data_IF_326951864312
#
_entry.id   IF_326951864312
#
_cell.length_a   1.000
_cell.length_b   1.000
_cell.length_c   1.000
_cell.angle_alpha   90.00
_cell.angle_beta   90.00
_cell.angle_gamma   90.00
#
_symmetry.space_group_name_H-M   'P 1'
#
loop_
_entity.id
_entity.type
_entity.pdbx_description
1 polymer ?
#
# COMPACT_ATOMS: atom_id res chain seq x y z
N UNK A 1 -56.85 -31.04 13.27
CA UNK A 1 -54.99 -31.50 13.41
C UNK A 1 -54.48 -30.81 12.59
N UNK A 2 -54.57 -30.38 11.79
CA UNK A 2 -53.69 -29.51 10.72
C UNK A 2 -53.59 -28.25 10.91
N UNK A 3 -54.71 -27.59 11.49
CA UNK A 3 -54.90 -26.08 11.69
C UNK A 3 -54.58 -25.37 12.94
N UNK A 4 -54.50 -26.75 14.08
CA UNK A 4 -54.08 -26.52 15.28
C UNK A 4 -52.26 -26.16 15.65
N UNK A 5 -51.85 -27.23 14.95
CA UNK A 5 -50.73 -26.93 14.67
C UNK A 5 -50.08 -25.84 13.43
N UNK A 6 -50.66 -25.22 12.92
CA UNK A 6 -50.49 -23.93 11.80
C UNK A 6 -50.40 -22.77 13.21
N UNK A 7 -51.69 -22.59 14.02
CA UNK A 7 -51.60 -21.83 14.95
C UNK A 7 -51.13 -22.08 16.13
N UNK A 8 -50.13 -22.94 16.49
CA UNK A 8 -48.94 -23.09 17.05
C UNK A 8 -47.87 -22.49 16.40
N UNK A 9 -47.65 -22.71 15.34
CA UNK A 9 -46.42 -22.40 15.06
C UNK A 9 -46.15 -20.93 14.41
N UNK A 10 -47.15 -20.06 14.58
CA UNK A 10 -47.42 -18.44 14.15
C UNK A 10 -47.33 -17.91 15.89
N UNK A 11 -47.81 -18.91 16.96
CA UNK A 11 -47.64 -17.88 18.21
C UNK A 11 -45.98 -18.04 18.33
N UNK A 12 -45.46 -18.96 18.43
CA UNK A 12 -43.85 -19.13 18.50
C UNK A 12 -43.09 -17.70 18.00
N UNK A 13 -43.70 -17.17 16.46
CA UNK A 13 -42.88 -15.79 16.48
C UNK A 13 -43.46 -14.52 17.33
N UNK A 14 -44.38 -14.38 18.21
CA UNK A 14 -44.72 -13.05 18.77
C UNK A 14 -44.27 -12.58 19.64
N UNK A 15 -43.26 -13.48 20.56
CA UNK A 15 -42.99 -13.58 21.83
C UNK A 15 -41.35 -13.79 21.69
N UNK A 16 -40.62 -13.32 20.32
CA UNK A 16 -39.19 -13.06 20.25
C UNK A 16 -39.52 -11.21 20.67
N UNK A 17 -39.16 -11.08 22.39
CA UNK A 17 -38.77 -9.83 22.61
C UNK A 17 -37.35 -9.65 22.00
N UNK A 18 -37.03 -9.15 21.39
CA UNK A 18 -35.91 -8.16 21.25
C UNK A 18 -35.47 -7.28 22.52
N UNK A 19 -35.16 -8.07 23.47
CA UNK A 19 -34.20 -7.42 25.12
C UNK A 19 -33.76 -6.14 24.13
N UNK A 20 -34.17 -4.98 24.51
CA UNK A 20 -33.19 -3.95 24.43
C UNK A 20 -31.84 -3.98 24.79
N UNK A 21 -31.24 -3.70 24.13
CA UNK A 21 -29.43 -3.92 24.64
C UNK A 21 -29.32 -2.11 25.25
N UNK A 22 -29.68 -1.63 25.95
CA UNK A 22 -29.40 -0.29 26.27
C UNK A 22 -28.20 -0.19 26.62
N UNK A 23 -27.21 0.02 26.27
CA UNK A 23 -25.62 0.09 26.30
C UNK A 23 -25.76 1.49 27.29
N UNK A 24 -25.85 1.09 28.45
CA UNK A 24 -25.56 2.38 29.35
C UNK A 24 -23.88 2.25 29.58
N UNK A 25 -23.09 3.32 28.66
CA UNK A 25 -22.19 3.74 28.93
C UNK A 25 -21.71 4.90 30.06
N UNK A 26 -20.70 3.74 31.04
CA UNK A 26 -20.19 4.67 32.20
C UNK A 26 -19.65 6.26 31.91
N UNK A 27 -19.42 6.43 30.70
CA UNK A 27 -18.59 7.45 30.52
C UNK A 27 -18.82 8.43 29.32
N UNK A 28 -20.21 8.35 28.73
CA UNK A 28 -20.41 8.89 27.07
C UNK A 28 -21.87 8.56 26.93
N UNK A 29 -22.37 9.74 26.28
CA UNK A 29 -23.76 9.67 25.78
C UNK A 29 -23.77 9.14 24.65
N UNK A 30 -25.17 8.63 24.05
CA UNK A 30 -25.99 7.72 22.59
C UNK A 30 -25.35 8.73 21.78
N UNK A 31 -25.27 10.12 21.98
CA UNK A 31 -24.97 11.16 20.90
C UNK A 31 -23.63 10.91 20.29
N UNK A 32 -22.63 11.13 21.71
CA UNK A 32 -20.99 10.68 21.06
C UNK A 32 -20.67 9.37 20.54
N UNK A 33 -21.72 7.86 20.77
CA UNK A 33 -21.64 7.50 20.03
C UNK A 33 -22.07 6.79 18.78
N UNK A 34 -23.14 7.28 18.50
CA UNK A 34 -23.82 7.79 16.85
C UNK A 34 -22.67 8.50 16.50
N UNK A 35 -22.13 9.54 16.89
CA UNK A 35 -21.00 10.45 16.14
C UNK A 35 -20.14 9.76 15.74
N UNK A 36 -19.62 9.12 16.78
CA UNK A 36 -18.26 8.10 16.46
C UNK A 36 -18.81 7.00 15.64
N UNK A 37 -19.84 6.25 15.53
CA UNK A 37 -20.45 5.31 14.41
C UNK A 37 -19.73 6.00 13.29
N UNK A 38 -21.08 7.04 12.69
CA UNK A 38 -20.86 7.65 12.02
C UNK A 38 -19.78 8.55 11.22
N UNK A 39 -18.76 9.01 12.42
CA UNK A 39 -17.50 9.25 11.82
C UNK A 39 -16.25 8.45 11.75
N UNK A 40 -16.99 6.96 11.80
CA UNK A 40 -15.64 5.95 11.91
C UNK A 40 -14.85 5.96 12.80
N UNK A 41 -15.54 6.67 13.94
CA UNK A 41 -13.74 7.32 15.25
C UNK A 41 -13.02 5.59 15.47
N UNK A 42 -13.91 4.89 15.32
CA UNK A 42 -13.33 3.69 16.04
C UNK A 42 -12.07 2.83 15.35
N UNK A 43 -11.98 3.65 13.91
CA UNK A 43 -11.22 2.47 12.66
C UNK A 43 -9.48 3.64 12.69
N UNK A 44 -9.86 3.99 14.02
CA UNK A 44 -8.46 4.79 14.11
C UNK A 44 -7.42 3.99 14.44
N UNK A 45 -6.72 3.46 14.37
CA UNK A 45 -5.56 1.99 14.64
C UNK A 45 -4.83 2.24 16.01
N UNK A 46 -5.60 2.68 16.96
CA UNK A 46 -4.88 2.87 18.20
C UNK A 46 -5.75 2.74 19.62
N UNK A 47 -6.53 1.82 19.59
CA UNK A 47 -7.39 0.94 20.58
C UNK A 47 -6.48 0.16 21.52
N UNK A 48 -5.63 0.72 22.32
CA UNK A 48 -4.85 -0.08 22.73
C UNK A 48 -3.69 -1.03 22.44
N UNK A 49 -3.14 -1.36 21.23
CA UNK A 49 -2.47 -1.51 20.75
C UNK A 49 -1.26 -0.63 20.73
N UNK A 50 0.10 -0.81 21.60
CA UNK A 50 0.92 -0.36 21.73
C UNK A 50 1.54 0.16 20.15
N UNK A 51 1.59 1.61 20.27
CA UNK A 51 1.84 1.79 18.41
C UNK A 51 2.99 1.45 17.99
N UNK A 52 3.04 0.68 16.81
CA UNK A 52 4.26 -0.01 15.99
C UNK A 52 5.08 1.42 15.83
N UNK A 53 6.44 0.79 16.26
CA UNK A 53 7.57 1.77 16.32
C UNK A 53 7.97 1.73 15.18
N UNK A 54 8.03 2.74 14.24
CA UNK A 54 8.44 2.92 12.95
C UNK A 54 10.49 3.28 13.25
N UNK A 55 11.10 2.66 12.81
CA UNK A 55 12.75 3.78 12.73
C UNK A 55 12.97 3.96 11.72
N UNK A 56 13.32 4.71 10.86
CA UNK A 56 14.09 4.86 9.83
C UNK A 56 15.40 4.92 10.05
N UNK A 57 16.37 4.08 9.24
CA UNK A 57 17.63 4.00 8.93
C UNK A 57 18.32 4.19 7.90
N UNK A 58 20.02 4.83 7.55
CA UNK A 58 20.37 4.64 6.42
C UNK A 58 21.56 4.13 6.58
N UNK A 59 21.78 3.07 5.80
CA UNK A 59 23.41 2.56 5.40
C UNK A 59 23.92 3.08 4.12
N UNK A 60 25.13 3.33 4.35
CA UNK A 60 26.31 3.67 3.75
C UNK A 60 26.56 2.24 2.35
N UNK A 61 26.30 1.98 1.08
CA UNK A 61 26.72 0.92 0.78
C UNK A 61 27.71 0.92 -0.46
N UNK A 62 28.06 2.47 -0.98
CA UNK A 62 29.64 2.02 -1.38
C UNK A 62 30.09 3.84 -1.33
N UNK A 63 31.23 3.79 -1.83
CA UNK A 63 32.20 4.95 -2.00
C UNK A 63 32.72 5.31 -3.03
N UNK A 64 32.25 6.05 -4.07
CA UNK A 64 32.88 5.67 -5.30
C UNK A 64 33.67 7.24 -5.53
N UNK A 65 35.42 6.95 -6.18
CA UNK A 65 35.90 8.51 -5.87
C UNK A 65 35.47 9.03 -7.57
N UNK A 66 35.16 9.99 -7.63
CA UNK A 66 35.57 10.41 -9.24
C UNK A 66 36.56 11.40 -9.78
N UNK A 67 36.75 11.61 -8.60
CA UNK A 67 38.32 13.09 -9.20
C UNK A 67 39.00 13.18 -7.38
N UNK A 68 40.18 13.74 -7.82
CA UNK A 68 41.01 13.68 -6.17
C UNK A 68 40.04 14.70 -4.92
N UNK A 69 38.89 15.86 -5.48
CA UNK A 69 38.38 16.04 -4.30
C UNK A 69 36.87 16.15 -4.20
N UNK A 70 36.38 14.54 -4.77
CA UNK A 70 35.43 14.44 -5.02
C UNK A 70 34.69 13.36 -5.42
N UNK A 71 33.72 12.90 -4.13
CA UNK A 71 33.33 11.21 -4.19
C UNK A 71 31.61 11.15 -4.22
N UNK A 72 31.25 9.95 -5.01
CA UNK A 72 29.87 9.67 -4.75
C UNK A 72 29.68 9.05 -3.87
N UNK A 73 28.84 8.94 -2.56
CA UNK A 73 28.56 8.03 -1.86
C UNK A 73 26.66 7.21 -2.37
N UNK A 74 26.69 6.39 -2.18
CA UNK A 74 25.61 5.48 -2.03
C UNK A 74 25.35 5.10 -1.32
N UNK A 75 23.76 5.41 -0.83
CA UNK A 75 23.49 4.64 0.63
C UNK A 75 21.98 4.27 0.45
N UNK A 76 21.59 3.45 1.28
CA UNK A 76 20.75 2.30 1.06
C UNK A 76 19.45 3.11 2.19
N UNK A 77 18.17 3.52 2.55
CA UNK A 77 17.16 3.83 3.31
C UNK A 77 16.46 2.20 3.48
N UNK A 78 16.44 2.14 5.00
CA UNK A 78 15.73 0.95 5.71
C UNK A 78 14.31 1.62 6.49
N UNK A 79 13.49 1.54 6.49
CA UNK A 79 12.58 1.31 7.73
C UNK A 79 12.43 0.09 8.29
N UNK A 80 12.52 -0.15 9.49
CA UNK A 80 11.71 -1.08 10.69
C UNK A 80 10.93 -0.72 11.21
N UNK A 81 9.62 -1.34 11.78
CA UNK A 81 8.63 -1.42 12.08
C UNK A 81 8.80 -2.49 12.69
N UNK A 82 8.77 -2.01 14.24
CA UNK A 82 8.47 -3.34 14.85
C UNK A 82 6.97 -2.96 15.55
N UNK A 83 6.41 -4.51 15.88
CA UNK A 83 5.10 -4.47 16.40
C UNK A 83 5.56 -5.20 17.24
N UNK A 84 4.71 -4.62 18.52
CA UNK A 84 4.53 -5.15 20.46
C UNK A 84 4.94 -6.96 20.29
N UNK A 85 3.92 -7.27 19.63
CA UNK A 85 3.95 -9.02 19.08
C UNK A 85 5.53 -9.31 18.21
N UNK A 86 6.20 -10.41 18.52
CA UNK A 86 7.31 -11.07 17.94
C UNK A 86 7.01 -11.29 16.62
N UNK A 87 6.15 -10.68 15.57
CA UNK A 87 6.21 -11.18 14.24
C UNK A 87 6.70 -10.25 13.81
N UNK A 88 7.66 -10.66 12.76
CA UNK A 88 8.94 -10.39 11.76
C UNK A 88 9.21 -9.08 11.51
N UNK A 89 10.25 -8.11 12.26
CA UNK A 89 10.89 -7.02 11.67
C UNK A 89 11.29 -7.45 10.47
N UNK A 90 10.74 -7.32 9.15
CA UNK A 90 11.33 -7.07 8.08
C UNK A 90 11.80 -5.94 7.14
N UNK A 91 13.41 -5.48 7.43
CA UNK A 91 14.19 -4.45 6.96
C UNK A 91 13.25 -4.02 5.58
N UNK A 92 12.39 -2.99 5.27
CA UNK A 92 11.60 -2.93 3.79
C UNK A 92 12.97 -1.47 3.32
N UNK A 93 13.51 -1.91 1.91
CA UNK A 93 14.54 -0.72 1.68
C UNK A 93 13.10 0.07 0.92
N UNK A 94 13.26 1.32 1.37
CA UNK A 94 12.34 2.48 0.71
C UNK A 94 12.89 3.04 -0.55
N UNK A 95 14.31 3.34 -0.15
CA UNK A 95 15.07 4.16 -1.35
C UNK A 95 16.92 4.35 -1.30
N UNK A 96 16.64 4.07 -2.37
CA UNK A 96 18.65 4.72 -2.70
C UNK A 96 18.45 5.53 -3.13
N UNK A 97 19.45 6.16 -2.49
CA UNK A 97 20.29 7.89 -2.63
C UNK A 97 21.64 7.41 -3.18
N UNK A 98 22.03 8.91 -4.37
CA UNK A 98 23.14 9.25 -4.44
C UNK A 98 23.40 10.08 -4.21
N UNK A 99 24.55 10.70 -3.59
CA UNK A 99 25.20 12.29 -3.16
C UNK A 99 26.37 12.26 -2.85
N UNK A 100 26.30 13.17 -4.17
CA UNK A 100 28.03 13.66 -4.39
C UNK A 100 28.58 15.24 -2.93
N UNK A 101 29.88 14.50 -2.91
CA UNK A 101 30.25 15.11 -1.66
C UNK A 101 31.56 15.90 -2.45
N UNK A 102 31.95 17.21 -1.97
CA UNK A 102 33.48 17.55 -2.35
C UNK A 102 33.96 17.43 -1.18
N UNK A 103 34.83 17.11 -1.07
CA UNK A 103 35.97 17.18 0.68
C UNK A 103 37.35 17.58 -0.18
N UNK A 104 37.54 18.95 0.37
CA UNK A 104 38.84 19.97 0.50
C UNK A 104 39.79 18.61 0.73
N UNK A 105 41.14 18.00 0.15
CA UNK A 105 42.07 17.45 0.44
C UNK A 105 42.95 17.90 1.31
N UNK A 106 43.57 17.47 2.11
CA UNK A 106 44.37 18.11 3.42
C UNK A 106 45.63 18.20 2.85
N UNK A 107 46.08 17.71 1.33
CA UNK A 107 47.31 17.61 0.47
C UNK A 107 46.64 18.36 -1.21
N UNK A 108 47.36 19.08 -1.62
CA UNK A 108 47.13 18.91 -3.12
C UNK A 108 47.86 18.22 -4.05
N UNK A 109 48.58 17.61 -3.34
CA UNK A 109 49.06 16.35 -4.11
C UNK A 109 48.91 15.06 -4.03
N UNK A 110 48.34 14.80 -2.83
CA UNK A 110 47.69 13.58 -2.89
C UNK A 110 46.28 13.49 -2.25
N UNK A 111 45.54 13.22 -3.39
CA UNK A 111 43.76 13.23 -3.75
C UNK A 111 43.27 12.50 -2.54
N UNK A 112 42.22 12.96 -1.92
CA UNK A 112 41.51 12.56 -0.84
C UNK A 112 42.20 11.02 -0.65
N UNK A 113 41.93 10.89 0.81
CA UNK A 113 42.30 9.39 0.92
C UNK A 113 40.87 8.56 1.37
N UNK A 114 40.43 6.89 1.93
CA UNK A 114 39.47 6.69 2.16
C UNK A 114 39.51 6.89 3.86
N UNK A 115 40.72 6.80 4.44
CA UNK A 115 40.23 7.60 6.20
C UNK A 115 39.92 8.96 6.03
N UNK A 116 40.03 9.74 5.30
CA UNK A 116 39.67 11.38 5.05
C UNK A 116 38.25 11.40 4.87
N UNK A 117 37.70 10.60 3.93
CA UNK A 117 36.41 10.60 3.56
C UNK A 117 35.44 9.57 4.90
N UNK A 118 35.83 8.67 5.61
CA UNK A 118 35.63 7.97 6.69
C UNK A 118 35.70 9.16 7.83
N UNK A 119 36.40 9.95 7.99
CA UNK A 119 36.54 10.59 9.21
C UNK A 119 35.17 11.97 9.24
N UNK A 120 35.47 12.48 8.10
CA UNK A 120 34.42 13.33 7.63
C UNK A 120 32.62 12.69 7.50
N UNK A 121 33.03 11.46 7.16
CA UNK A 121 31.45 10.89 7.49
C UNK A 121 30.86 10.71 8.69
N UNK A 122 31.67 9.81 8.99
CA UNK A 122 31.46 9.44 11.02
C UNK A 122 31.28 10.60 11.43
N UNK A 123 32.15 12.03 11.60
CA UNK A 123 31.74 13.17 12.34
C UNK A 123 30.30 13.64 12.27
N UNK A 124 29.72 12.94 11.03
CA UNK A 124 28.03 13.50 10.88
C UNK A 124 27.15 12.21 11.63
N UNK A 125 27.52 11.15 12.19
CA UNK A 125 26.64 10.26 12.34
C UNK A 125 25.66 9.90 11.93
N UNK A 126 25.47 9.94 10.81
CA UNK A 126 23.92 9.97 9.44
C UNK A 126 23.71 8.68 9.24
N UNK A 127 25.03 7.85 9.38
CA UNK A 127 24.94 6.29 8.84
C UNK A 127 25.17 5.35 10.05
N UNK A 128 23.87 4.31 10.20
CA UNK A 128 23.98 3.19 11.16
C UNK A 128 24.76 2.51 11.49
N UNK A 129 25.43 1.85 9.76
CA UNK A 129 26.13 0.99 9.75
C UNK A 129 27.69 1.37 9.72
N UNK A 130 28.66 0.25 10.36
CA UNK A 130 30.25 0.49 10.01
C UNK A 130 30.83 1.13 8.37
N UNK A 131 30.86 1.62 8.98
CA UNK A 131 31.57 2.41 7.37
C UNK A 131 32.71 1.75 7.14
N UNK A 132 33.35 0.92 7.71
CA UNK A 132 34.39 0.01 6.90
C UNK A 132 33.94 -0.88 6.23
N UNK A 133 32.55 -1.27 6.22
CA UNK A 133 32.10 -2.11 5.44
C UNK A 133 31.34 -1.81 4.05
N UNK A 134 31.77 -0.71 4.03
CA UNK A 134 31.12 0.00 2.78
C UNK A 134 32.31 -0.27 1.38
N UNK A 135 31.88 -0.37 0.59
CA UNK A 135 32.43 -0.78 -0.90
C UNK A 135 33.49 0.46 -1.47
N UNK A 136 34.35 0.56 -1.34
CA UNK A 136 35.29 1.78 -1.94
C UNK A 136 35.83 1.06 -3.82
N UNK A 137 35.43 2.28 -4.38
CA UNK A 137 35.76 1.95 -5.80
C UNK A 137 36.58 3.32 -6.21
N UNK A 138 37.37 2.89 -6.85
CA UNK A 138 38.31 3.94 -7.43
C UNK A 138 37.82 4.26 -9.21
N UNK A 139 37.30 5.22 -9.17
CA UNK A 139 37.44 5.23 -10.92
C UNK A 139 38.76 5.28 -11.16
N UNK A 140 38.05 4.12 -12.30
CA UNK A 140 39.22 3.83 -13.81
C UNK A 140 39.51 4.59 -14.40
N UNK A 141 40.49 5.54 -14.44
CA UNK A 141 40.18 6.55 -15.63
C UNK A 141 40.35 6.02 -17.36
N UNK A 142 40.57 4.58 -17.04
CA UNK A 142 40.89 3.67 -18.52
C UNK A 142 39.13 3.40 -18.71
N UNK A 143 38.19 3.52 -18.43
CA UNK A 143 36.88 3.61 -18.50
C UNK A 143 35.97 4.85 -19.38
N UNK A 144 36.99 6.01 -19.74
CA UNK A 144 36.61 6.58 -20.19
C UNK A 144 36.16 6.14 -22.03
N UNK A 145 36.72 5.23 -22.23
CA UNK A 145 36.95 5.19 -23.57
C UNK A 145 35.30 3.71 -24.47
N UNK A 146 34.50 4.03 -23.75
CA UNK A 146 32.95 3.49 -24.26
C UNK A 146 32.05 4.73 -24.23
N UNK A 147 32.31 5.26 -25.33
CA UNK A 147 31.29 6.32 -25.83
C UNK A 147 30.10 5.53 -26.90
N UNK A 148 28.99 5.45 -26.20
CA UNK A 148 27.73 5.55 -26.95
C UNK A 148 27.13 4.58 -27.89
N UNK A 149 27.00 3.47 -27.24
CA UNK A 149 25.56 2.39 -27.68
C UNK A 149 24.11 3.17 -27.92
N UNK A 150 23.87 4.15 -28.21
CA UNK A 150 21.98 4.59 -27.97
C UNK A 150 21.76 3.27 -28.39
N UNK A 151 20.86 3.11 -27.27
CA UNK A 151 20.07 2.47 -26.41
C UNK A 151 18.60 3.27 -27.04
N UNK A 152 18.11 2.09 -28.20
CA UNK A 152 16.63 2.47 -28.80
C UNK A 152 15.71 2.82 -27.35
N UNK A 153 15.29 4.12 -27.57
CA UNK A 153 13.82 4.16 -26.61
C UNK A 153 12.88 3.28 -27.28
N UNK A 154 12.55 1.97 -26.57
CA UNK A 154 11.61 1.20 -26.58
C UNK A 154 10.65 1.72 -25.35
N UNK A 155 9.98 2.38 -26.26
CA UNK A 155 8.94 3.25 -25.23
C UNK A 155 7.92 1.66 -24.46
N UNK A 156 7.21 2.11 -23.16
CA UNK A 156 6.57 0.54 -23.02
C UNK A 156 5.49 1.48 -23.42
N UNK A 157 4.68 0.38 -23.81
CA UNK A 157 3.35 0.62 -23.78
C UNK A 157 2.52 0.09 -23.22
N UNK A 158 2.21 1.28 -22.89
CA UNK A 158 1.04 1.42 -21.42
C UNK A 158 -0.41 0.84 -22.14
N UNK A 159 -0.83 -0.30 -22.03
CA UNK A 159 -1.42 -1.04 -22.02
C UNK A 159 -2.82 -0.89 -21.08
N UNK A 160 -3.33 0.33 -21.14
CA UNK A 160 -4.76 0.97 -20.20
C UNK A 160 -5.58 -0.67 -20.32
N UNK A 161 -5.63 -1.28 -19.47
CA UNK A 161 -6.18 -2.14 -18.68
C UNK A 161 -7.86 -1.37 -18.63
N UNK A 162 -9.28 -1.42 -19.23
CA UNK A 162 -10.55 -1.11 -18.47
C UNK A 162 -10.57 -1.26 -17.74
N UNK A 163 -10.82 -0.45 -16.38
CA UNK A 163 -11.54 -0.51 -14.93
C UNK A 163 -12.27 -1.87 -14.95
N UNK A 164 -12.16 -2.82 -13.76
CA UNK A 164 -12.54 -3.98 -13.78
C UNK A 164 -14.28 -3.60 -12.85
N UNK A 165 -14.47 -2.29 -12.29
CA UNK A 165 -15.77 -1.62 -12.36
C UNK A 165 -16.90 -1.70 -13.55
N UNK A 166 -16.46 -1.78 -14.71
CA UNK A 166 -17.03 -1.78 -15.87
C UNK A 166 -17.86 -2.76 -16.19
N UNK A 167 -17.22 -3.99 -15.78
CA UNK A 167 -17.82 -5.15 -15.99
C UNK A 167 -19.26 -5.48 -15.08
N UNK A 168 -19.40 -4.70 -14.08
CA UNK A 168 -20.71 -5.30 -12.70
C UNK A 168 -21.68 -4.15 -13.66
N UNK A 169 -21.23 -3.07 -14.33
CA UNK A 169 -22.70 -2.59 -15.29
C UNK A 169 -23.33 -3.23 -16.42
N UNK A 170 -21.89 -3.76 -17.10
CA UNK A 170 -22.68 -4.16 -18.25
C UNK A 170 -23.31 -5.56 -17.75
N UNK A 171 -22.94 -6.33 -17.16
CA UNK A 171 -24.01 -7.64 -16.26
C UNK A 171 -25.28 -7.32 -16.13
N UNK A 172 -25.35 -5.87 -14.96
CA UNK A 172 -26.58 -5.46 -15.07
C UNK A 172 -27.93 -5.19 -16.08
N UNK A 173 -27.20 -3.99 -16.99
CA UNK A 173 -27.43 -3.97 -18.12
C UNK A 173 -27.92 -5.72 -18.84
N UNK A 174 -27.49 -6.37 -19.50
CA UNK A 174 -27.83 -7.51 -19.79
C UNK A 174 -28.92 -8.04 -19.10
N UNK A 175 -28.80 -8.42 -17.61
CA UNK A 175 -29.63 -8.86 -16.88
C UNK A 175 -31.09 -8.28 -17.08
N UNK A 176 -31.49 -6.85 -16.61
CA UNK A 176 -32.47 -5.80 -17.31
C UNK A 176 -32.87 -6.50 -18.45
N UNK A 177 -32.13 -6.29 -19.35
CA UNK A 177 -32.94 -6.75 -21.11
C UNK A 177 -33.22 -8.22 -20.83
N UNK A 178 -33.09 -8.84 -20.16
CA UNK A 178 -33.25 -10.69 -20.65
C UNK A 178 -34.90 -10.36 -19.61
N UNK A 179 -34.67 -9.68 -18.76
CA UNK A 179 -36.22 -9.77 -18.24
C UNK A 179 -37.31 -8.62 -18.91
N UNK A 180 -36.73 -8.10 -19.60
CA UNK A 180 -37.73 -7.48 -20.49
C UNK A 180 -38.24 -8.05 -21.76
N UNK A 181 -37.54 -8.54 -22.52
CA UNK A 181 -37.55 -9.45 -23.11
C UNK A 181 -38.31 -10.84 -22.69
N UNK A 182 -38.17 -11.41 -22.00
CA UNK A 182 -39.20 -12.19 -21.17
C UNK A 182 -40.75 -11.40 -21.25
N UNK A 183 -40.67 -10.62 -20.90
CA UNK A 183 -41.96 -9.77 -20.71
C UNK A 183 -43.21 -9.78 -22.14
N UNK A 184 -42.05 -9.46 -22.97
CA UNK A 184 -42.69 -9.10 -24.32
C UNK A 184 -43.09 -10.47 -25.00
N UNK A 185 -42.02 -11.32 -24.73
CA UNK A 185 -42.89 -12.56 -25.39
C UNK A 185 -43.36 -13.31 -24.83
N UNK A 186 -44.28 -12.64 -23.66
CA UNK A 186 -45.07 -13.44 -22.61
C UNK A 186 -46.30 -12.76 -23.15
N UNK A 187 -46.30 -11.29 -23.34
CA UNK A 187 -47.38 -10.78 -23.57
C UNK A 187 -48.05 -11.31 -25.34
N UNK A 188 -47.11 -11.57 -25.98
CA UNK A 188 -46.93 -12.05 -27.21
C UNK A 188 -47.85 -13.50 -27.73
N UNK A 189 -47.61 -14.16 -26.55
CA UNK A 189 -48.13 -15.14 -26.43
C UNK A 189 -49.64 -15.72 -25.98
N UNK A 190 -49.67 -14.74 -25.16
CA UNK A 190 -51.21 -14.19 -24.59
C UNK A 190 -52.36 -13.78 -25.51
N UNK A 191 -51.84 -12.63 -26.33
CA UNK A 191 -52.22 -12.26 -27.88
C UNK A 191 -52.74 -13.66 -28.68
N UNK A 192 -51.69 -14.21 -28.67
CA UNK A 192 -51.88 -15.42 -29.79
C UNK A 192 -53.08 -16.42 -29.44
N UNK A 193 -53.17 -16.44 -28.21
CA UNK A 193 -53.67 -17.92 -27.48
C UNK A 193 -55.71 -17.19 -27.53
N UNK A 194 -55.39 -16.10 -27.68
CA UNK A 194 -56.86 -15.33 -27.10
C UNK A 194 -57.63 -14.85 -29.06
N UNK A 195 -56.59 -14.90 -30.01
CA UNK A 195 -57.11 -15.28 -31.45
C UNK A 195 -57.47 -16.31 -31.71
N UNK A 196 -57.06 -17.47 -31.33
CA UNK A 196 -57.60 -19.03 -31.74
C UNK A 196 -59.00 -19.27 -30.94
N UNK A 197 -59.23 -18.46 -30.33
CA UNK A 197 -60.67 -18.83 -29.90
C UNK A 197 -62.10 -18.03 -30.52
N UNK A 198 -61.75 -17.83 -31.75
CA UNK A 198 -62.65 -17.02 -32.06
C UNK A 198 -62.70 -17.71 -33.70
#
# INVERSE_FOLDING_TARGET
MREIIFLLFVVQFGFSQTKLIAHKSHSGSNETFEIALENNLFDNDNLGLGGMEVTDYTKLDSVIYIDKNKVILSSSNYTQRRMRSNICTKDELTKISRDTIIIKPKSQKIGITANEVLFHLDSLKYYQNDLTKAVYKDFDEKTKKKKGKKKNLVLPLIFNFPDISNYFILISIAGILSVLLYFILSSLQIRKTNFSSQ
#
